data_IF_555159434277
#
_entry.id   IF_555159434277
#
_cell.length_a   1.000
_cell.length_b   1.000
_cell.length_c   1.000
_cell.angle_alpha   90.00
_cell.angle_beta   90.00
_cell.angle_gamma   90.00
#
_symmetry.space_group_name_H-M   'P 1'
#
loop_
_entity.id
_entity.type
_entity.pdbx_description
1 polymer ?
#
# COMPACT_ATOMS: atom_id res chain seq x y z
N UNK A 1 1.42 -13.05 4.85
CA UNK A 1 0.77 -12.62 3.80
C UNK A 1 2.03 -12.17 2.64
N UNK A 2 2.46 -11.28 3.58
CA UNK A 2 4.21 -10.73 2.50
C UNK A 2 5.26 -11.72 1.51
N UNK A 3 5.16 -12.90 2.45
CA UNK A 3 6.35 -13.71 1.69
C UNK A 3 5.09 -14.63 0.16
N UNK A 4 4.28 -14.46 0.47
CA UNK A 4 3.11 -15.00 -0.37
C UNK A 4 2.91 -14.07 -1.33
N UNK A 5 2.83 -12.87 -1.30
CA UNK A 5 2.64 -11.80 -1.86
C UNK A 5 3.74 -11.44 -2.86
N UNK A 6 5.12 -11.64 -2.70
CA UNK A 6 6.64 -11.54 -3.09
C UNK A 6 6.69 -12.77 -4.02
N UNK A 7 6.09 -14.18 -3.75
CA UNK A 7 6.33 -15.21 -4.50
C UNK A 7 5.50 -15.14 -5.52
N UNK A 8 3.92 -14.97 -5.24
CA UNK A 8 3.02 -14.64 -6.60
C UNK A 8 3.62 -13.67 -7.87
N UNK A 9 3.75 -12.56 -7.10
CA UNK A 9 4.98 -11.46 -7.94
C UNK A 9 5.71 -12.05 -8.62
N UNK A 10 6.95 -12.63 -8.22
CA UNK A 10 8.06 -13.04 -9.17
C UNK A 10 7.12 -14.15 -9.78
N UNK A 11 6.65 -15.46 -9.55
CA UNK A 11 5.97 -16.33 -10.51
C UNK A 11 5.68 -15.56 -11.58
N UNK A 12 4.78 -14.61 -11.33
CA UNK A 12 3.42 -13.83 -12.80
C UNK A 12 5.10 -13.17 -12.98
N UNK A 13 6.00 -12.66 -13.10
CA UNK A 13 7.02 -12.13 -13.82
C UNK A 13 7.85 -12.30 -14.71
N UNK A 14 7.80 -14.23 -14.21
CA UNK A 14 8.40 -14.75 -15.74
C UNK A 14 7.82 -14.31 -16.90
N UNK A 15 9.22 -14.51 -17.76
CA UNK A 15 8.59 -14.79 -19.27
C UNK A 15 8.05 -15.65 -20.14
N UNK A 16 7.79 -16.38 -19.33
CA UNK A 16 7.03 -17.90 -19.79
C UNK A 16 5.93 -18.26 -19.11
N UNK A 17 5.89 -17.46 -18.10
CA UNK A 17 4.25 -17.30 -17.18
C UNK A 17 3.32 -17.08 -18.41
N UNK A 18 2.17 -18.14 -18.17
CA UNK A 18 0.73 -17.89 -19.11
C UNK A 18 -0.04 -16.71 -18.73
N UNK A 19 0.40 -15.97 -17.80
CA UNK A 19 -0.35 -14.93 -17.25
C UNK A 19 0.70 -13.44 -17.57
N UNK A 20 1.71 -13.74 -18.36
CA UNK A 20 2.71 -13.45 -18.94
C UNK A 20 2.46 -11.13 -18.13
N UNK A 21 2.62 -11.53 -16.96
CA UNK A 21 2.83 -10.36 -15.83
C UNK A 21 1.42 -10.04 -15.45
N UNK A 22 0.00 -10.50 -15.62
CA UNK A 22 -1.00 -10.30 -15.12
C UNK A 22 -1.15 -11.03 -14.04
N UNK A 23 -1.37 -10.05 -12.60
CA UNK A 23 -1.40 -10.74 -11.27
C UNK A 23 -2.50 -9.87 -10.57
N UNK A 24 -3.73 -10.57 -10.33
CA UNK A 24 -4.55 -10.39 -9.32
C UNK A 24 -4.07 -10.93 -7.91
N UNK A 25 -3.46 -10.44 -7.40
CA UNK A 25 -2.84 -10.33 -5.95
C UNK A 25 -4.07 -10.92 -4.80
N UNK A 26 -4.30 -11.74 -4.41
CA UNK A 26 -5.07 -12.06 -3.08
C UNK A 26 -4.35 -11.66 -2.24
N UNK A 27 -2.95 -11.65 -1.98
CA UNK A 27 -2.04 -11.75 -0.42
C UNK A 27 -2.25 -10.02 -0.32
N UNK A 28 -2.19 -8.87 -1.35
CA UNK A 28 -2.38 -7.67 -1.15
C UNK A 28 -3.65 -7.45 -0.78
N UNK A 29 -4.82 -7.65 -1.71
CA UNK A 29 -6.12 -6.99 -1.68
C UNK A 29 -6.18 -7.53 -0.39
N UNK A 30 -6.29 -8.73 0.14
CA UNK A 30 -6.67 -9.22 1.91
C UNK A 30 -5.55 -8.29 2.77
N UNK A 31 -4.41 -8.05 2.53
CA UNK A 31 -3.52 -7.13 3.30
C UNK A 31 -4.65 -5.99 3.46
N UNK A 32 -4.58 -5.48 2.61
CA UNK A 32 -5.11 -4.06 2.63
C UNK A 32 -6.63 -3.96 3.02
N UNK A 33 -7.73 -5.30 2.90
CA UNK A 33 -8.40 -5.21 3.84
C UNK A 33 -8.32 -5.64 4.88
N UNK A 34 -7.16 -6.04 5.66
CA UNK A 34 -7.13 -5.97 6.99
C UNK A 34 -6.51 -5.05 7.83
N UNK A 35 -5.89 -3.74 7.23
CA UNK A 35 -5.61 -2.19 7.07
C UNK A 35 -6.86 -1.78 7.81
N UNK A 36 -8.10 -2.31 6.39
CA UNK A 36 -9.55 -1.30 6.83
C UNK A 36 -9.84 -2.02 8.22
N UNK A 37 -10.24 -3.17 8.67
CA UNK A 37 -10.43 -3.98 9.93
C UNK A 37 -9.97 -3.01 10.78
N UNK A 38 -8.62 -2.68 10.64
CA UNK A 38 -7.71 -2.21 12.02
C UNK A 38 -7.05 -1.24 11.24
N UNK A 39 -7.51 -0.01 11.41
CA UNK A 39 -6.77 1.39 10.92
C UNK A 39 -6.01 1.59 11.46
N UNK A 40 -5.39 1.30 12.38
CA UNK A 40 -4.54 1.81 13.52
C UNK A 40 -2.83 0.91 13.11
N UNK A 41 -3.39 -0.78 12.32
CA UNK A 41 -2.27 -1.22 11.59
C UNK A 41 -0.83 -0.45 10.82
N UNK A 42 -1.34 0.80 9.84
CA UNK A 42 -1.22 1.34 8.91
C UNK A 42 0.51 1.61 9.79
N UNK A 43 -0.29 2.97 10.58
CA UNK A 43 1.32 3.66 11.50
C UNK A 43 1.78 2.90 12.27
N UNK A 44 1.06 1.24 12.91
CA UNK A 44 2.53 0.23 13.83
C UNK A 44 3.01 -1.05 12.75
N UNK A 45 3.19 -0.26 11.53
CA UNK A 45 3.75 -1.09 10.02
C UNK A 45 5.47 -0.44 9.92
N UNK A 46 6.21 -0.63 9.82
CA UNK A 46 7.17 -0.25 9.76
C UNK A 46 7.54 0.55 8.58
N UNK A 47 7.86 1.36 8.77
CA UNK A 47 7.82 2.89 7.97
C UNK A 47 9.24 3.77 8.32
N UNK A 48 9.74 4.45 7.49
CA UNK A 48 10.88 5.64 7.47
C UNK A 48 10.51 6.84 7.06
N UNK A 49 10.45 7.82 7.68
CA UNK A 49 9.80 9.47 7.10
C UNK A 49 11.43 10.42 7.17
N UNK A 50 11.33 11.02 5.87
CA UNK A 50 12.29 12.14 5.86
C UNK A 50 12.99 13.10 7.11
N UNK A 51 12.28 13.00 8.04
CA UNK A 51 12.31 13.71 9.10
C UNK A 51 13.21 12.88 10.05
N UNK A 52 13.35 11.55 10.29
CA UNK A 52 13.46 10.85 11.60
C UNK A 52 14.85 9.47 11.04
N UNK A 53 15.40 10.57 9.73
CA UNK A 53 16.40 9.90 9.27
C UNK A 53 17.72 9.68 10.14
N UNK A 54 17.88 10.85 10.62
CA UNK A 54 18.85 10.81 11.92
C UNK A 54 18.72 9.89 12.68
N UNK A 55 17.41 9.72 13.02
CA UNK A 55 17.61 8.64 14.39
C UNK A 55 18.27 6.94 13.54
N UNK A 56 18.37 6.53 12.48
CA UNK A 56 19.23 5.53 11.89
C UNK A 56 20.46 5.87 11.57
N UNK A 57 21.02 7.22 11.25
CA UNK A 57 22.37 7.50 11.13
C UNK A 57 22.72 7.57 12.42
N UNK A 58 22.35 7.71 13.38
CA UNK A 58 22.86 7.81 14.80
C UNK A 58 23.33 6.53 15.45
N UNK A 59 23.25 5.36 14.73
CA UNK A 59 23.42 4.07 14.90
C UNK A 59 23.79 3.47 13.75
N UNK A 60 24.48 4.44 12.50
CA UNK A 60 24.97 4.16 11.99
C UNK A 60 24.95 3.46 10.60
N UNK A 61 23.44 3.73 10.42
CA UNK A 61 22.97 3.06 9.26
C UNK A 61 22.68 4.53 8.07
N UNK A 62 23.42 4.73 7.39
CA UNK A 62 23.67 6.01 6.47
C UNK A 62 23.22 5.94 5.17
N UNK A 63 22.69 4.01 4.58
CA UNK A 63 21.80 3.99 3.26
C UNK A 63 20.84 3.62 3.03
N UNK A 64 20.24 4.93 3.18
CA UNK A 64 18.24 4.90 2.67
C UNK A 64 18.05 4.27 1.00
N UNK A 65 17.98 2.96 0.95
CA UNK A 65 16.90 2.86 -0.10
C UNK A 65 15.28 3.01 -0.71
N UNK A 66 15.38 4.18 -1.16
CA UNK A 66 14.11 4.59 -2.00
C UNK A 66 13.67 3.50 -2.75
N UNK A 67 11.83 3.42 -2.69
CA UNK A 67 11.58 2.33 -3.09
C UNK A 67 10.29 2.68 -3.75
N UNK A 68 10.41 2.77 -5.40
CA UNK A 68 9.83 1.61 -6.66
C UNK A 68 10.42 1.77 -7.49
N UNK A 69 10.21 0.58 -8.52
CA UNK A 69 10.54 0.81 -10.04
C UNK A 69 9.57 0.74 -10.88
N UNK A 70 8.11 0.74 -10.21
CA UNK A 70 7.04 0.80 -10.56
C UNK A 70 6.04 2.10 -10.84
N UNK A 71 6.61 3.03 -9.70
CA UNK A 71 6.00 4.62 -9.82
C UNK A 71 6.40 5.24 -10.93
N UNK A 72 5.91 6.17 -11.51
CA UNK A 72 5.89 7.45 -12.15
C UNK A 72 7.53 8.36 -12.17
N UNK A 73 8.18 8.92 -12.69
CA UNK A 73 9.13 9.26 -12.36
C UNK A 73 8.81 10.66 -11.79
N UNK A 74 8.05 11.46 -12.01
CA UNK A 74 7.77 12.34 -11.01
C UNK A 74 7.60 12.35 -9.67
N UNK A 75 6.47 11.33 -9.17
CA UNK A 75 6.63 10.52 -8.24
C UNK A 75 7.81 9.94 -7.31
N UNK A 76 8.97 9.34 -7.83
CA UNK A 76 10.36 8.87 -7.91
C UNK A 76 10.68 10.22 -7.16
N UNK A 77 11.01 11.43 -7.81
CA UNK A 77 11.38 12.75 -7.79
C UNK A 77 11.07 13.63 -6.77
N UNK A 78 9.39 13.81 -7.10
CA UNK A 78 9.01 14.25 -5.31
C UNK A 78 9.79 13.48 -4.10
N UNK A 79 9.63 12.44 -4.21
CA UNK A 79 9.59 11.44 -2.76
C UNK A 79 11.57 11.69 -2.46
N UNK A 80 12.29 11.67 -3.93
CA UNK A 80 13.75 11.78 -3.71
C UNK A 80 14.07 13.38 -2.69
N UNK A 81 13.47 14.37 -3.49
CA UNK A 81 13.41 15.74 -2.97
C UNK A 81 12.91 16.07 -1.27
N UNK A 82 11.63 14.82 -0.99
CA UNK A 82 11.59 15.10 0.06
C UNK A 82 12.82 14.59 1.12
N UNK A 83 13.33 13.32 0.87
CA UNK A 83 14.49 12.70 1.46
C UNK A 83 15.62 13.15 1.73
N UNK A 84 16.24 14.04 0.46
CA UNK A 84 17.18 14.65 0.87
C UNK A 84 16.95 16.33 1.26
N UNK A 85 15.55 17.14 1.33
CA UNK A 85 15.47 17.52 1.84
C UNK A 85 14.86 17.51 3.26
N UNK A 86 15.33 16.42 3.57
CA UNK A 86 14.78 15.85 5.44
C UNK A 86 13.15 16.29 5.71
N UNK A 87 12.44 16.73 4.69
CA UNK A 87 11.64 17.33 5.60
C UNK A 87 10.19 17.13 4.06
N UNK A 88 9.00 16.77 4.85
CA UNK A 88 7.88 16.34 3.78
C UNK A 88 6.38 17.04 4.51
N UNK A 89 6.04 17.93 3.92
CA UNK A 89 4.73 19.05 4.13
C UNK A 89 3.46 17.88 3.34
N UNK A 90 2.84 17.42 4.05
CA UNK A 90 1.50 16.21 3.57
C UNK A 90 1.00 15.61 3.96
N UNK A 91 0.25 14.39 2.88
CA UNK A 91 0.30 12.87 3.17
C UNK A 91 1.03 12.16 3.68
N UNK A 92 1.99 11.41 4.56
CA UNK A 92 2.86 10.56 4.48
C UNK A 92 2.60 9.44 3.32
N UNK A 93 1.45 8.65 3.61
CA UNK A 93 1.20 7.87 2.53
C UNK A 93 1.78 8.05 0.82
N UNK A 94 1.73 9.68 0.85
CA UNK A 94 2.12 9.76 -1.07
C UNK A 94 3.58 9.66 -0.84
N UNK A 95 5.01 9.67 0.28
CA UNK A 95 6.14 8.99 0.07
C UNK A 95 5.94 7.65 -0.13
N UNK A 96 5.17 6.72 -0.07
CA UNK A 96 5.16 5.06 -0.15
C UNK A 96 4.29 4.66 -1.62
N UNK A 97 4.81 3.25 -1.68
CA UNK A 97 4.47 2.85 -3.27
C UNK A 97 2.76 2.68 -2.79
N UNK A 98 1.97 2.78 -4.20
CA UNK A 98 0.61 2.72 -4.03
C UNK A 98 0.56 2.57 -5.63
N UNK A 99 -0.68 1.05 -5.76
CA UNK A 99 -1.08 1.51 -7.34
C UNK A 99 -1.38 2.27 -8.03
N UNK A 100 -2.05 3.15 -7.80
CA UNK A 100 -2.28 4.95 -8.49
C UNK A 100 -1.23 5.45 -8.57
N UNK A 101 -0.35 5.45 -8.66
CA UNK A 101 0.92 6.30 -8.50
C UNK A 101 1.85 5.21 -9.52
N UNK A 102 1.61 4.08 -10.04
CA UNK A 102 2.13 3.24 -10.89
C UNK A 102 2.14 3.51 -12.12
N UNK A 103 3.45 3.23 -12.93
CA UNK A 103 3.82 3.69 -14.38
C UNK A 103 2.42 2.77 -15.29
N UNK A 104 2.23 1.98 -14.68
CA UNK A 104 1.00 0.97 -15.43
C UNK A 104 0.05 1.50 -15.55
N UNK A 105 -0.21 2.12 -14.19
CA UNK A 105 -1.82 3.04 -14.22
C UNK A 105 -1.54 4.62 -14.54
N UNK A 106 -0.62 4.86 -14.63
CA UNK A 106 -0.33 6.42 -15.17
C UNK A 106 -0.42 6.54 -16.74
N UNK A 107 0.34 7.77 -17.76
CA UNK A 107 -0.65 8.20 -18.93
C UNK A 107 -0.27 7.06 -20.13
N UNK A 108 -0.01 5.82 -19.67
CA UNK A 108 -0.05 5.02 -20.64
C UNK A 108 -1.56 4.81 -21.67
N UNK A 109 -0.90 4.85 -22.74
CA UNK A 109 -1.85 4.56 -24.15
C UNK A 109 -3.14 3.77 -23.64
N UNK A 110 -4.19 4.19 -23.81
CA UNK A 110 -5.97 3.32 -23.40
C UNK A 110 -5.50 2.09 -24.37
N UNK A 111 -4.92 1.93 -25.35
CA UNK A 111 -4.73 0.59 -25.92
C UNK A 111 -3.57 -0.39 -24.89
N UNK A 112 -2.75 0.10 -24.32
CA UNK A 112 -1.49 -0.51 -23.30
C UNK A 112 -2.03 -1.47 -22.26
N UNK A 113 -3.42 -0.62 -21.98
CA UNK A 113 -4.24 -0.83 -20.55
C UNK A 113 -4.97 -2.02 -21.30
N UNK A 114 -5.89 -1.47 -22.21
CA UNK A 114 -6.99 -1.92 -22.95
C UNK A 114 -6.09 -3.94 -23.02
N UNK A 115 -4.87 -4.29 -23.52
CA UNK A 115 -4.72 -5.07 -24.22
C UNK A 115 -3.85 -5.93 -22.79
N UNK A 116 -3.94 -5.08 -21.83
CA UNK A 116 -3.43 -5.95 -20.49
C UNK A 116 -4.65 -6.70 -19.63
N UNK A 117 -5.74 -5.89 -19.71
CA UNK A 117 -7.25 -5.51 -18.83
C UNK A 117 -7.90 -6.73 -19.38
N UNK A 118 -8.03 -6.48 -20.63
CA UNK A 118 -8.89 -7.30 -21.80
C UNK A 118 -8.62 -8.82 -21.81
N UNK A 119 -8.73 -9.70 -21.09
CA UNK A 119 -8.10 -11.27 -21.13
C UNK A 119 -9.59 -12.10 -20.84
N UNK A 120 -10.64 -12.20 -21.93
CA UNK A 120 -12.05 -12.63 -21.54
C UNK A 120 -11.80 -14.12 -21.39
N UNK A 121 -10.79 -14.63 -22.42
CA UNK A 121 -10.12 -16.01 -21.63
C UNK A 121 -9.80 -16.60 -20.21
N UNK A 122 -9.41 -15.69 -19.68
CA UNK A 122 -8.95 -15.73 -18.46
C UNK A 122 -9.54 -15.27 -17.46
N UNK A 123 -10.46 -14.39 -17.47
CA UNK A 123 -11.04 -13.75 -16.16
C UNK A 123 -12.25 -13.07 -17.02
N UNK A 124 -13.77 -13.25 -16.04
CA UNK A 124 -14.77 -12.23 -16.09
C UNK A 124 -14.06 -10.80 -16.28
N UNK A 125 -14.43 -9.93 -17.17
CA UNK A 125 -13.85 -8.57 -17.28
C UNK A 125 -14.31 -7.57 -16.73
N UNK A 126 -15.72 -7.84 -16.57
CA UNK A 126 -17.14 -7.07 -16.08
C UNK A 126 -16.71 -7.09 -14.54
N UNK A 127 -16.28 -8.19 -14.19
CA UNK A 127 -16.04 -8.70 -12.46
C UNK A 127 -14.71 -7.92 -12.27
N UNK A 128 -13.57 -7.77 -13.31
CA UNK A 128 -12.31 -7.12 -13.06
C UNK A 128 -12.60 -5.24 -12.93
N UNK A 129 -13.61 -5.21 -13.86
CA UNK A 129 -13.92 -3.76 -13.74
C UNK A 129 -14.12 -3.32 -12.31
N UNK A 130 -14.71 -4.05 -11.50
CA UNK A 130 -15.14 -3.70 -9.93
C UNK A 130 -13.89 -3.99 -8.94
N UNK A 131 -12.05 -4.60 -9.39
CA UNK A 131 -11.80 -4.42 -8.75
C UNK A 131 -10.27 -2.76 -9.02
N UNK A 132 -11.05 -2.00 -9.87
CA UNK A 132 -10.58 -0.89 -10.28
C UNK A 132 -10.92 0.27 -8.87
N UNK A 133 -11.67 -0.45 -8.30
CA UNK A 133 -12.80 0.12 -7.27
C UNK A 133 -11.72 0.11 -6.05
N UNK A 134 -10.69 -0.91 -6.09
CA UNK A 134 -9.99 -0.93 -4.83
C UNK A 134 -8.93 -0.42 -4.96
N UNK A 135 -8.60 0.35 -5.79
CA UNK A 135 -7.59 1.55 -6.33
C UNK A 135 -7.69 2.82 -5.20
N UNK A 136 -9.14 2.71 -4.69
CA UNK A 136 -9.42 4.19 -3.87
C UNK A 136 -8.55 4.07 -2.49
N UNK A 137 -8.08 5.22 -2.09
CA UNK A 137 -7.81 5.64 -0.77
C UNK A 137 -8.84 6.71 -0.10
N UNK A 138 -9.44 6.57 1.23
CA UNK A 138 -9.91 6.89 2.32
C UNK A 138 -9.23 7.77 3.26
N UNK A 139 -8.04 7.28 3.56
CA UNK A 139 -6.97 7.84 4.45
C UNK A 139 -6.10 8.94 4.41
N UNK A 140 -5.73 9.73 5.07
CA UNK A 140 -4.89 10.98 5.19
C UNK A 140 -3.69 10.71 6.15
N UNK A 141 -2.81 10.72 6.29
CA UNK A 141 -1.85 10.73 7.34
C UNK A 141 -0.95 11.76 7.18
N UNK A 142 -1.48 12.84 8.25
CA UNK A 142 -0.13 14.16 8.61
C UNK A 142 1.14 13.79 8.96
N UNK A 143 2.08 14.19 7.83
CA UNK A 143 3.26 13.39 8.38
C UNK A 143 4.22 14.58 9.19
N UNK A 144 3.70 15.32 9.26
CA UNK A 144 4.18 16.96 10.37
C UNK A 144 3.49 16.30 11.75
N UNK A 145 2.57 15.82 12.30
CA UNK A 145 2.05 15.26 13.11
C UNK A 145 2.60 13.82 13.94
N UNK A 146 3.26 13.44 13.21
CA UNK A 146 3.84 12.31 13.74
C UNK A 146 5.26 12.61 13.88
N UNK A 147 5.80 13.84 14.36
CA UNK A 147 7.02 14.37 14.48
C UNK A 147 7.24 13.46 16.42
N UNK A 148 8.11 13.12 16.57
CA UNK A 148 8.49 12.62 18.07
C UNK A 148 7.62 10.85 17.73
N UNK A 149 7.41 10.49 16.81
CA UNK A 149 6.73 9.12 16.70
C UNK A 149 8.29 7.73 16.87
N UNK A 150 8.82 8.33 16.44
CA UNK A 150 10.28 7.13 16.51
C UNK A 150 11.13 7.09 17.42
N UNK A 151 11.33 8.69 18.02
CA UNK A 151 11.83 9.02 19.34
C UNK A 151 10.73 7.75 20.98
N UNK A 152 9.47 7.63 21.11
CA UNK A 152 8.78 7.34 21.47
C UNK A 152 9.16 5.58 21.48
N UNK A 153 9.13 5.14 20.07
CA UNK A 153 8.97 3.44 19.74
C UNK A 153 10.50 2.95 20.60
N UNK A 154 11.07 3.82 20.02
CA UNK A 154 12.50 3.66 20.36
C UNK A 154 12.72 2.87 21.83
N UNK A 155 11.99 3.33 22.83
CA UNK A 155 11.73 3.64 24.52
C UNK A 155 10.90 2.07 24.25
N UNK A 156 10.09 1.37 23.69
CA UNK A 156 8.95 0.90 24.08
C UNK A 156 9.38 -0.78 23.24
N UNK A 157 9.28 -2.04 24.36
CA UNK A 157 9.73 -3.47 23.79
C UNK A 157 8.10 -3.80 23.68
N UNK A 158 7.92 -3.38 22.15
CA UNK A 158 7.01 -4.14 21.34
C UNK A 158 6.60 -5.69 21.27
N UNK A 159 7.72 -6.19 22.04
CA UNK A 159 7.58 -7.89 21.53
C UNK A 159 7.32 -8.28 23.48
N UNK A 160 7.47 -7.53 24.84
CA UNK A 160 6.70 -8.32 25.65
C UNK A 160 5.50 -7.11 26.18
N UNK A 161 5.06 -6.07 25.16
CA UNK A 161 3.89 -5.60 25.54
C UNK A 161 3.06 -5.98 24.57
N UNK A 162 1.43 -6.18 25.38
CA UNK A 162 0.45 -6.06 24.04
C UNK A 162 0.29 -4.61 23.68
N UNK A 163 -0.04 -4.25 22.46
CA UNK A 163 -0.79 -3.00 21.97
C UNK A 163 -2.35 -2.02 22.70
N UNK A 164 -2.76 -3.21 23.25
CA UNK A 164 -3.67 -2.73 24.28
C UNK A 164 -3.19 -1.82 25.44
N UNK A 165 -1.93 -2.40 26.15
CA UNK A 165 -1.19 -1.69 27.27
C UNK A 165 -0.64 -0.61 26.97
N UNK A 166 0.21 -0.66 25.60
CA UNK A 166 0.98 0.20 25.11
C UNK A 166 0.14 1.44 24.57
N UNK A 167 -0.81 1.48 23.68
CA UNK A 167 -1.07 2.31 23.21
C UNK A 167 -0.65 3.29 21.79
N UNK A 168 0.73 3.18 22.28
CA UNK A 168 1.55 4.29 21.37
C UNK A 168 0.93 5.10 19.87
N UNK A 169 0.85 3.48 18.94
CA UNK A 169 0.62 3.68 17.40
C UNK A 169 -0.85 4.08 17.57
N UNK A 170 -1.89 3.79 18.51
CA UNK A 170 -2.97 4.64 18.80
C UNK A 170 -3.40 5.64 19.04
N UNK A 171 -2.08 6.54 20.04
CA UNK A 171 -2.19 7.57 20.17
C UNK A 171 -1.64 8.30 18.94
N UNK A 172 -0.71 8.63 18.22
CA UNK A 172 -0.27 8.52 16.87
C UNK A 172 -1.63 8.32 15.50
N UNK A 173 -2.25 7.42 15.83
CA UNK A 173 -2.76 7.22 15.00
C UNK A 173 -4.04 8.52 14.95
N UNK A 174 -4.68 8.23 16.30
CA UNK A 174 -5.27 9.65 16.46
C UNK A 174 -4.94 10.49 16.36
N UNK A 175 -4.10 11.38 16.72
CA UNK A 175 -3.48 12.33 16.67
C UNK A 175 -2.99 12.99 15.04
N UNK A 176 -2.64 11.88 14.03
CA UNK A 176 -1.97 12.43 12.39
C UNK A 176 -3.07 11.68 11.57
N UNK A 177 -3.96 10.88 11.83
CA UNK A 177 -5.24 9.76 10.61
C UNK A 177 -6.06 10.54 10.58
N UNK A 178 -6.52 10.84 9.56
CA UNK A 178 -7.92 11.01 8.92
C UNK A 178 -8.52 10.47 7.74
N UNK A 179 -9.65 9.77 8.08
CA UNK A 179 -10.14 8.72 7.20
C UNK A 179 -11.66 9.57 7.32
N UNK A 180 -12.29 9.54 5.78
CA UNK A 180 -13.15 9.76 4.79
C UNK A 180 -14.38 7.90 5.40
N UNK A 181 -15.36 7.79 6.31
CA UNK A 181 -15.94 6.96 7.25
C UNK A 181 -16.92 6.57 5.67
N UNK A 182 -17.19 7.38 5.12
CA UNK A 182 -18.04 6.79 4.24
C UNK A 182 -17.41 6.23 2.65
N UNK A 183 -16.34 6.96 2.60
CA UNK A 183 -15.59 6.85 1.56
C UNK A 183 -14.97 5.48 2.13
N UNK A 184 -14.50 5.09 3.36
CA UNK A 184 -14.19 3.82 3.84
C UNK A 184 -14.86 2.83 4.01
N UNK A 185 -15.94 2.78 4.05
CA UNK A 185 -17.41 1.73 4.16
C UNK A 185 -17.63 1.36 3.00
N UNK A 186 -17.58 2.22 2.12
CA UNK A 186 -17.61 1.85 0.59
C UNK A 186 -16.44 1.05 0.52
N UNK A 187 -15.67 1.69 0.45
CA UNK A 187 -14.03 0.80 -0.13
C UNK A 187 -14.13 -0.89 0.61
N UNK A 188 -14.28 -0.53 1.87
CA UNK A 188 -14.56 -2.26 2.99
C UNK A 188 -15.45 -3.73 2.23
N UNK A 189 -16.41 -2.79 1.74
CA UNK A 189 -17.46 -3.46 0.92
C UNK A 189 -16.97 -3.83 -0.26
N UNK A 190 -16.09 -3.14 -1.11
CA UNK A 190 -15.89 -3.41 -2.64
C UNK A 190 -14.63 -4.59 -1.92
N UNK A 191 -13.79 -4.68 -0.97
CA UNK A 191 -12.48 -5.24 -1.27
C UNK A 191 -13.62 -6.67 -0.37
N UNK A 192 -14.51 -6.68 0.41
CA UNK A 192 -15.18 -8.21 0.94
C UNK A 192 -15.94 -8.71 -0.36
N UNK A 193 -16.67 -7.90 -1.21
CA UNK A 193 -17.27 -8.80 -1.87
C UNK A 193 -16.06 -9.27 -3.28
N UNK A 194 -14.73 -8.57 -3.63
CA UNK A 194 -13.72 -8.60 -3.94
C UNK A 194 -12.79 -10.10 -3.87
N UNK A 195 -12.84 -9.88 -2.25
CA UNK A 195 -12.08 -11.45 -1.40
C UNK A 195 -13.05 -12.60 -2.04
N UNK A 196 -14.59 -12.41 -1.68
CA UNK A 196 -15.31 -13.16 -2.10
C UNK A 196 -15.43 -13.97 -2.92
N UNK A 197 -14.94 -13.12 -4.26
CA UNK A 197 -15.40 -13.43 -5.24
C UNK A 197 -14.20 -14.44 -6.11
N UNK A 198 -13.02 -13.75 -5.73
CA UNK A 198 -11.89 -14.43 -5.76
C UNK A 198 -12.05 -16.09 -5.17
N UNK A 199 -11.94 -16.06 -3.63
CA UNK A 199 -11.99 -17.66 -3.13
C UNK A 199 -13.54 -18.11 -3.65
N UNK A 200 -14.65 -17.56 -4.12
CA UNK A 200 -15.37 -18.84 -4.27
C UNK A 200 -14.81 -19.10 -5.91
N UNK A 201 -14.08 -18.27 -6.80
CA UNK A 201 -13.74 -18.77 -7.59
C UNK A 201 -14.93 -18.11 -9.13
N UNK A 202 -16.10 -17.27 -8.34
CA UNK A 202 -17.22 -16.74 -9.33
C UNK A 202 -16.06 -15.42 -10.20
N UNK A 203 -14.93 -14.93 -9.92
CA UNK A 203 -14.00 -13.99 -10.58
C UNK A 203 -14.03 -14.59 -12.51
N UNK A 204 -13.71 -15.80 -12.36
CA UNK A 204 -12.91 -16.60 -13.47
C UNK A 204 -14.25 -17.33 -13.88
N UNK A 205 -15.75 -16.73 -13.92
CA UNK A 205 -16.64 -17.70 -14.54
C UNK A 205 -17.89 -16.49 -15.04
N UNK A 206 -18.04 -16.74 -16.31
CA UNK A 206 -19.22 -15.85 -16.89
C UNK A 206 -20.42 -16.04 -16.44
N UNK A 207 -20.49 -16.95 -15.94
CA UNK A 207 -22.31 -18.07 -15.78
C UNK A 207 -22.06 -17.33 -14.04
#
# INVERSE_FOLDING_TARGET
FYISHANASAHASRSSDRTKGFLIDYSRIKCRYFQMLDPVKPISSSWIRPEDLHHYEEVGIDGFKIIDRGMATETILKILKAYSERSYEGNLLDLFPDPSKSISFGKKSLLVKARYFLRPFTFNVFKLLKFASLLDDSAYIDNKKLDGFVEGIKNIDCRSLTCEECGWCRKYYEKAVTIDKDAAERIKKNYEESLESLISGKLFKYL
#
